data_IF_569155326767
#
_entry.id   IF_569155326767
#
_cell.length_a   1.000
_cell.length_b   1.000
_cell.length_c   1.000
_cell.angle_alpha   90.00
_cell.angle_beta   90.00
_cell.angle_gamma   90.00
#
_symmetry.space_group_name_H-M   'P 1'
#
loop_
_entity.id
_entity.type
_entity.pdbx_description
1 polymer ?
#
# COMPACT_ATOMS: atom_id res chain seq x y z
N UNK A 1 -34.29 -18.22 27.80
CA UNK A 1 -33.91 -16.83 27.76
C UNK A 1 -32.86 -17.21 25.98
N UNK A 2 -33.75 -17.06 25.01
CA UNK A 2 -32.22 -17.42 23.93
C UNK A 2 -31.55 -16.34 24.02
N UNK A 3 -30.11 -16.62 23.99
CA UNK A 3 -29.30 -16.22 23.86
C UNK A 3 -29.20 -16.16 21.98
N UNK A 4 -29.73 -15.19 21.55
CA UNK A 4 -29.34 -14.34 20.42
C UNK A 4 -27.67 -14.20 20.34
N UNK A 5 -27.43 -15.68 19.33
CA UNK A 5 -25.53 -15.23 19.24
C UNK A 5 -25.98 -13.91 18.27
N UNK A 6 -25.37 -12.68 18.69
CA UNK A 6 -25.16 -11.62 17.47
C UNK A 6 -23.73 -11.93 16.50
N UNK A 7 -23.25 -12.00 15.57
CA UNK A 7 -22.69 -13.11 14.97
C UNK A 7 -21.70 -11.89 14.67
N UNK A 8 -21.81 -10.40 14.47
CA UNK A 8 -21.58 -9.30 14.59
C UNK A 8 -22.09 -8.44 15.19
N UNK A 9 -21.21 -7.27 15.94
CA UNK A 9 -21.43 -5.95 16.70
C UNK A 9 -20.08 -5.36 15.86
N UNK A 10 -20.99 -3.87 15.42
CA UNK A 10 -19.92 -2.75 14.77
C UNK A 10 -20.67 -1.64 15.69
N UNK A 11 -19.30 -1.12 16.06
CA UNK A 11 -19.52 0.79 16.42
C UNK A 11 -18.53 1.40 15.72
N UNK A 12 -19.30 2.44 15.16
CA UNK A 12 -18.59 3.64 14.30
C UNK A 12 -18.69 4.93 14.71
N UNK A 13 -17.71 5.35 14.86
CA UNK A 13 -17.90 6.90 15.35
C UNK A 13 -17.72 7.99 14.19
N UNK A 14 -19.01 8.16 13.54
CA UNK A 14 -19.33 9.09 12.57
C UNK A 14 -19.18 10.63 12.97
N UNK A 15 -18.07 11.49 12.60
CA UNK A 15 -17.58 12.47 12.75
C UNK A 15 -18.22 13.74 11.98
N UNK A 16 -18.88 14.78 12.09
CA UNK A 16 -19.54 15.36 10.67
C UNK A 16 -18.73 16.04 9.94
N UNK A 17 -17.10 16.31 9.92
CA UNK A 17 -16.47 16.93 9.11
C UNK A 17 -16.25 16.11 8.10
N UNK A 18 -16.27 16.57 6.99
CA UNK A 18 -15.25 16.37 5.70
C UNK A 18 -13.91 16.46 5.80
N UNK A 19 -13.06 15.76 5.43
CA UNK A 19 -11.73 15.67 5.09
C UNK A 19 -10.97 17.21 5.23
N UNK A 20 -9.70 17.28 5.97
CA UNK A 20 -9.03 18.62 6.05
C UNK A 20 -9.56 19.71 6.89
N UNK A 21 -10.76 19.43 7.58
CA UNK A 21 -11.17 20.69 8.60
C UNK A 21 -11.44 19.99 9.86
N UNK A 22 -10.30 19.51 11.04
CA UNK A 22 -10.41 19.49 12.29
C UNK A 22 -9.33 20.38 12.75
N UNK A 23 -9.44 20.74 13.67
CA UNK A 23 -9.02 21.49 14.42
C UNK A 23 -9.00 20.50 15.73
N UNK A 24 -7.23 20.56 15.90
CA UNK A 24 -7.21 20.18 17.51
C UNK A 24 -7.79 19.78 18.69
N UNK A 25 -8.48 20.86 18.80
CA UNK A 25 -9.24 21.21 20.23
C UNK A 25 -10.84 20.25 19.36
N UNK A 26 -11.25 20.18 18.44
CA UNK A 26 -12.18 19.32 17.85
C UNK A 26 -12.03 17.27 18.05
N UNK A 27 -10.62 17.34 17.74
CA UNK A 27 -10.33 16.17 17.81
C UNK A 27 -9.92 15.48 19.34
N UNK A 28 -9.56 16.29 20.18
CA UNK A 28 -9.71 16.21 21.89
C UNK A 28 -10.59 16.44 22.47
N UNK A 29 -11.90 17.21 21.90
CA UNK A 29 -13.31 16.79 22.31
C UNK A 29 -13.75 15.78 21.97
N UNK A 30 -13.41 14.90 20.86
CA UNK A 30 -14.48 13.77 20.57
C UNK A 30 -13.46 12.66 20.99
N UNK A 31 -12.56 12.86 21.62
CA UNK A 31 -11.57 11.80 22.07
C UNK A 31 -12.54 11.93 23.71
N UNK A 32 -12.45 12.81 24.08
CA UNK A 32 -13.01 12.74 25.46
C UNK A 32 -14.52 12.39 25.36
N UNK A 33 -15.06 12.41 24.24
CA UNK A 33 -16.78 11.90 24.42
C UNK A 33 -16.38 10.38 24.10
N UNK A 34 -15.98 9.99 23.13
CA UNK A 34 -16.12 8.28 23.57
C UNK A 34 -15.63 8.35 24.75
N UNK A 35 -14.18 9.00 25.02
CA UNK A 35 -13.89 8.05 26.70
C UNK A 35 -15.20 8.01 27.30
N UNK A 36 -16.01 8.67 27.84
CA UNK A 36 -17.10 9.48 28.31
C UNK A 36 -18.09 8.40 28.47
N UNK A 37 -18.23 8.18 27.54
CA UNK A 37 -19.03 6.62 26.41
C UNK A 37 -18.66 5.57 26.62
N UNK A 38 -17.26 5.35 26.55
CA UNK A 38 -16.53 4.21 26.92
C UNK A 38 -16.57 3.52 27.95
N UNK A 39 -16.57 4.56 28.91
CA UNK A 39 -16.55 4.64 30.65
C UNK A 39 -17.72 4.07 30.72
N UNK A 40 -19.27 4.80 30.67
CA UNK A 40 -20.87 4.47 31.38
C UNK A 40 -20.79 2.85 29.93
N UNK A 41 -20.03 2.69 29.57
CA UNK A 41 -20.85 1.11 28.38
C UNK A 41 -19.75 0.21 28.27
N UNK A 42 -18.36 -0.28 28.92
CA UNK A 42 -17.29 -0.76 28.97
C UNK A 42 -18.14 -2.15 28.70
N UNK A 43 -19.20 -2.67 28.96
CA UNK A 43 -19.54 -4.31 29.09
C UNK A 43 -20.46 -4.33 27.57
N UNK A 44 -20.86 -3.38 26.68
CA UNK A 44 -21.26 -3.07 25.23
C UNK A 44 -19.69 -3.30 24.75
N UNK A 45 -19.04 -2.47 24.93
CA UNK A 45 -17.68 -2.56 24.49
C UNK A 45 -16.82 -3.81 24.34
N UNK A 46 -17.20 -4.85 25.25
CA UNK A 46 -16.54 -5.58 25.47
C UNK A 46 -17.09 -7.51 24.05
N UNK A 47 -18.18 -7.17 24.50
CA UNK A 47 -19.00 -7.68 23.40
C UNK A 47 -18.94 -7.35 21.66
N UNK A 48 -18.14 -5.98 21.30
CA UNK A 48 -17.90 -5.81 19.99
C UNK A 48 -16.62 -7.25 19.46
N UNK A 49 -17.27 -6.89 17.79
CA UNK A 49 -16.61 -7.20 17.24
C UNK A 49 -15.78 -6.87 16.11
N UNK A 50 -16.59 -5.18 15.91
CA UNK A 50 -15.73 -4.17 14.88
C UNK A 50 -15.56 -2.83 15.69
N UNK A 51 -14.60 -2.20 15.31
CA UNK A 51 -14.35 -0.94 16.05
C UNK A 51 -13.67 -0.14 14.94
N UNK A 52 -14.33 1.35 13.99
CA UNK A 52 -14.07 2.21 13.76
C UNK A 52 -14.00 3.49 14.44
N UNK A 53 -12.47 3.83 14.92
CA UNK A 53 -12.75 4.89 15.51
C UNK A 53 -11.81 6.17 14.10
N UNK A 54 -12.63 7.09 14.28
CA UNK A 54 -12.47 8.22 12.99
C UNK A 54 -12.53 9.33 14.00
N UNK A 55 -11.42 10.40 13.56
CA UNK A 55 -10.77 12.11 13.62
C UNK A 55 -11.12 11.63 15.36
N UNK A 56 -10.47 11.42 16.26
CA UNK A 56 -9.89 11.63 17.82
C UNK A 56 -8.66 11.53 18.09
N UNK A 57 -7.90 12.47 19.45
CA UNK A 57 -7.12 12.75 20.01
C UNK A 57 -7.31 12.37 21.71
N UNK A 58 -6.51 11.05 21.68
CA UNK A 58 -6.87 10.33 22.76
C UNK A 58 -5.43 9.96 23.47
N UNK A 59 -5.76 9.79 25.60
CA UNK A 59 -4.56 9.52 25.52
C UNK A 59 -3.45 8.28 25.45
N UNK A 60 -2.33 8.24 25.83
CA UNK A 60 -1.22 7.25 25.59
C UNK A 60 -2.07 5.54 25.59
N UNK A 61 -2.71 5.69 26.72
CA UNK A 61 -3.41 4.57 27.40
C UNK A 61 -4.68 4.56 26.64
N UNK A 62 -5.17 5.27 26.37
CA UNK A 62 -7.17 5.09 25.95
C UNK A 62 -7.14 3.94 24.56
N UNK A 63 -6.23 4.43 23.90
CA UNK A 63 -6.11 3.15 22.38
C UNK A 63 -6.33 1.90 22.89
N UNK A 64 -4.98 1.47 23.86
CA UNK A 64 -4.60 -0.08 24.43
C UNK A 64 -6.03 -0.28 25.35
N UNK A 65 -6.43 0.55 26.17
CA UNK A 65 -7.21 0.19 26.68
C UNK A 65 -8.57 -0.04 26.55
N UNK A 66 -9.30 0.70 25.21
CA UNK A 66 -10.33 0.16 24.47
C UNK A 66 -9.96 -1.00 24.14
N UNK A 67 -8.99 -1.32 23.09
CA UNK A 67 -8.69 -2.71 22.54
C UNK A 67 -8.78 -3.54 23.59
N UNK A 68 -7.91 -3.54 24.93
CA UNK A 68 -7.76 -4.83 25.93
C UNK A 68 -9.49 -4.69 26.41
N UNK A 69 -10.52 -3.65 26.54
CA UNK A 69 -11.72 -4.12 26.75
C UNK A 69 -12.95 -4.71 25.56
N UNK A 70 -12.31 -4.38 24.63
CA UNK A 70 -13.15 -5.42 23.27
C UNK A 70 -12.59 -6.94 23.30
N UNK A 71 -13.09 -7.85 24.11
CA UNK A 71 -12.45 -9.05 24.11
C UNK A 71 -13.38 -9.98 22.88
N UNK A 72 -13.83 -9.28 22.03
CA UNK A 72 -14.24 -10.00 21.01
C UNK A 72 -13.84 -9.85 19.57
N UNK A 73 -13.15 -8.40 19.34
CA UNK A 73 -12.30 -7.69 18.31
C UNK A 73 -12.04 -8.56 17.45
N UNK A 74 -12.72 -8.64 16.19
CA UNK A 74 -12.20 -8.83 14.78
C UNK A 74 -11.50 -7.89 14.16
N UNK A 75 -11.99 -7.20 14.02
CA UNK A 75 -11.83 -5.66 13.04
C UNK A 75 -11.73 -4.80 13.97
N UNK A 76 -10.61 -4.04 13.55
CA UNK A 76 -10.53 -2.66 13.83
C UNK A 76 -9.41 -1.71 12.76
N UNK A 77 -10.80 -0.47 12.69
CA UNK A 77 -9.85 0.50 11.96
C UNK A 77 -9.70 2.14 13.03
N UNK A 78 -8.97 2.37 12.83
CA UNK A 78 -8.71 3.83 12.84
C UNK A 78 -8.32 4.51 11.66
N UNK A 79 -8.71 5.93 11.19
CA UNK A 79 -8.99 7.24 10.79
C UNK A 79 -8.53 7.94 11.02
N UNK A 80 -7.46 8.90 11.56
CA UNK A 80 -7.29 10.32 11.77
C UNK A 80 -7.22 10.50 13.29
N UNK A 81 -6.74 9.26 13.63
CA UNK A 81 -6.87 9.39 15.66
C UNK A 81 -5.41 9.01 16.19
N UNK A 82 -5.18 10.40 17.03
CA UNK A 82 -3.67 10.91 17.26
C UNK A 82 -3.48 10.46 18.98
N UNK A 83 -2.70 10.15 19.15
CA UNK A 83 -2.05 10.17 20.72
C UNK A 83 -1.51 11.10 21.47
N UNK A 84 -1.83 11.16 22.40
CA UNK A 84 -1.52 12.27 23.21
C UNK A 84 0.21 11.95 24.09
N UNK A 85 1.07 12.16 23.68
CA UNK A 85 2.06 12.02 24.13
C UNK A 85 3.32 12.05 23.76
N UNK A 86 4.53 11.88 24.23
CA UNK A 86 5.97 11.81 24.14
C UNK A 86 6.43 11.13 23.26
N UNK A 87 6.15 10.20 23.55
CA UNK A 87 6.70 8.36 22.94
C UNK A 87 6.18 8.10 21.26
N UNK A 88 4.77 8.62 21.36
CA UNK A 88 3.31 8.27 20.24
C UNK A 88 3.83 7.04 19.87
N UNK A 89 3.58 6.08 20.76
CA UNK A 89 3.74 4.35 20.70
C UNK A 89 2.60 3.75 20.57
N UNK A 90 1.88 3.13 19.34
CA UNK A 90 1.06 2.48 19.63
C UNK A 90 1.28 0.57 20.40
N UNK A 91 0.90 0.30 21.22
CA UNK A 91 1.10 -1.27 21.50
C UNK A 91 -0.58 -2.25 21.15
N UNK A 92 -0.51 -2.78 20.09
CA UNK A 92 -1.13 -3.99 19.72
C UNK A 92 -1.29 -5.22 20.47
N UNK A 93 -1.81 -5.86 21.34
CA UNK A 93 -2.37 -7.38 21.90
C UNK A 93 -3.40 -7.64 21.84
N UNK A 94 -4.12 -8.37 21.19
CA UNK A 94 -5.59 -8.94 21.02
C UNK A 94 -5.76 -10.76 20.60
N UNK A 95 -6.26 -11.37 21.04
CA UNK A 95 -6.46 -12.90 20.83
C UNK A 95 -7.54 -13.39 19.32
N UNK A 96 -8.20 -11.93 19.21
CA UNK A 96 -8.58 -12.61 17.84
C UNK A 96 -8.84 -11.67 16.95
N UNK A 97 -8.20 -10.43 16.83
CA UNK A 97 -8.16 -9.20 16.01
C UNK A 97 -7.62 -9.96 14.40
N UNK A 98 -8.55 -10.19 13.77
CA UNK A 98 -8.13 -10.42 11.80
C UNK A 98 -7.50 -9.40 10.90
N UNK A 99 -8.39 -7.95 11.25
CA UNK A 99 -8.09 -6.87 10.90
C UNK A 99 -7.70 -6.02 11.39
N UNK A 100 -6.66 -5.40 11.10
CA UNK A 100 -6.02 -3.62 11.36
C UNK A 100 -5.51 -2.83 10.73
N UNK A 101 -6.57 -1.97 10.54
CA UNK A 101 -6.45 -0.65 9.42
C UNK A 101 -5.98 0.73 9.95
N UNK A 102 -4.96 1.17 10.09
CA UNK A 102 -4.60 2.56 10.66
C UNK A 102 -3.79 3.62 9.57
N UNK A 103 -5.01 4.33 9.14
CA UNK A 103 -4.73 5.51 8.55
C UNK A 103 -4.68 6.93 9.08
N UNK A 104 -3.78 7.75 8.96
CA UNK A 104 -2.89 8.81 8.98
C UNK A 104 -2.82 9.17 10.85
N UNK A 105 -2.49 8.19 11.40
CA UNK A 105 -1.98 8.09 12.84
C UNK A 105 -0.79 8.70 13.17
N UNK A 106 -0.59 9.82 13.61
CA UNK A 106 -0.13 10.63 13.85
C UNK A 106 1.35 9.64 15.51
N UNK A 107 1.73 8.83 14.76
CA UNK A 107 2.14 7.50 15.18
C UNK A 107 4.02 7.43 14.74
N UNK A 108 4.65 7.30 16.09
CA UNK A 108 5.99 7.18 15.81
C UNK A 108 6.48 5.90 15.30
N UNK A 109 5.76 4.82 16.37
CA UNK A 109 5.44 3.18 15.92
C UNK A 109 4.69 2.55 16.55
N UNK A 110 4.26 1.61 15.62
CA UNK A 110 3.01 1.04 16.22
C UNK A 110 4.17 -0.90 16.46
N UNK A 111 3.55 -1.40 17.61
CA UNK A 111 3.75 -2.50 17.99
C UNK A 111 2.97 -3.49 17.96
N UNK A 112 3.07 -4.70 17.31
CA UNK A 112 2.15 -5.69 16.92
C UNK A 112 2.96 -7.11 17.92
N UNK A 113 2.40 -6.95 19.12
CA UNK A 113 2.97 -7.89 20.28
C UNK A 113 2.34 -9.02 19.96
N UNK A 114 1.55 -9.04 19.89
CA UNK A 114 1.12 -10.69 19.69
C UNK A 114 -0.74 -10.43 19.59
N UNK A 115 -0.63 -10.69 18.06
CA UNK A 115 -1.72 -10.85 17.21
C UNK A 115 -2.06 -12.37 16.51
N UNK A 116 -2.25 -12.80 17.06
CA UNK A 116 -2.50 -14.65 16.55
C UNK A 116 -2.87 -15.05 15.46
N UNK A 117 -4.55 -14.56 15.18
CA UNK A 117 -5.57 -14.19 14.08
C UNK A 117 -4.61 -13.45 13.14
N UNK A 118 -4.28 -12.20 13.28
CA UNK A 118 -4.43 -11.36 12.04
C UNK A 118 -3.98 -11.53 11.06
N UNK A 119 -4.73 -11.03 9.69
CA UNK A 119 -4.14 -11.65 8.48
C UNK A 119 -4.01 -10.77 7.68
N UNK A 120 -4.82 -9.59 8.14
CA UNK A 120 -4.62 -8.13 6.98
C UNK A 120 -4.24 -7.15 7.90
N UNK A 121 -3.31 -6.37 7.54
CA UNK A 121 -3.08 -4.97 8.17
C UNK A 121 -2.72 -3.80 6.92
N UNK A 122 -3.51 -3.04 7.15
CA UNK A 122 -3.06 -1.63 6.58
C UNK A 122 -2.59 -0.46 6.85
N UNK A 123 -1.72 0.30 6.71
CA UNK A 123 -0.90 1.34 7.36
C UNK A 123 -0.65 2.02 6.44
N UNK A 124 -1.35 3.29 6.40
CA UNK A 124 -1.35 4.14 5.47
C UNK A 124 -0.69 5.85 6.09
N UNK A 125 0.67 6.34 5.74
CA UNK A 125 0.93 7.23 5.83
C UNK A 125 1.51 7.89 7.36
N UNK A 126 2.67 7.17 7.51
CA UNK A 126 3.40 7.96 8.71
C UNK A 126 4.19 8.78 8.35
N UNK A 127 4.71 9.55 9.59
CA UNK A 127 5.29 11.04 8.87
C UNK A 127 6.73 10.64 9.78
N UNK A 128 7.08 9.25 11.11
CA UNK A 128 8.08 10.08 11.71
C UNK A 128 9.37 9.43 10.54
N UNK A 129 10.67 9.52 10.65
CA UNK A 129 11.83 8.78 9.97
C UNK A 129 12.25 7.11 9.94
N UNK A 130 11.69 6.67 10.81
CA UNK A 130 12.27 5.68 11.28
C UNK A 130 10.77 3.98 11.12
N UNK A 131 11.16 3.21 10.87
CA UNK A 131 10.43 2.29 10.27
C UNK A 131 9.09 1.88 11.44
N UNK A 132 7.92 2.14 10.72
CA UNK A 132 6.64 2.36 11.43
C UNK A 132 6.06 1.17 12.41
N UNK A 133 6.25 -0.13 11.98
CA UNK A 133 5.47 -1.30 12.64
C UNK A 133 6.81 -2.01 13.11
N UNK A 134 6.37 -2.70 14.36
CA UNK A 134 7.32 -3.93 14.60
C UNK A 134 6.46 -4.94 14.75
N UNK A 135 6.62 -5.64 14.52
CA UNK A 135 6.49 -7.44 14.08
C UNK A 135 6.81 -8.42 15.30
N UNK A 136 5.78 -9.10 16.12
CA UNK A 136 5.84 -9.39 17.60
C UNK A 136 5.41 -11.40 16.89
N UNK A 137 4.58 -11.25 17.72
CA UNK A 137 4.06 -12.57 17.36
C UNK A 137 2.58 -12.49 16.39
N UNK A 138 2.60 -12.51 14.87
CA UNK A 138 1.81 -12.45 13.60
C UNK A 138 2.02 -13.49 12.68
N UNK A 139 1.35 -14.55 13.24
CA UNK A 139 2.06 -15.95 12.40
C UNK A 139 1.40 -16.29 10.99
N UNK A 140 -0.11 -15.17 11.27
CA UNK A 140 -1.38 -15.56 10.42
C UNK A 140 -1.36 -13.99 9.60
N UNK A 141 -0.41 -13.53 9.45
CA UNK A 141 -0.29 -12.12 8.59
C UNK A 141 0.10 -12.20 7.10
N UNK A 142 -1.07 -12.09 6.04
CA UNK A 142 -0.80 -12.85 5.12
C UNK A 142 -0.98 -11.33 3.49
N UNK A 143 -1.73 -10.43 4.11
CA UNK A 143 -1.89 -9.47 3.18
C UNK A 143 -1.51 -8.07 4.33
N UNK A 144 -0.65 -7.26 3.81
CA UNK A 144 0.01 -6.35 3.96
C UNK A 144 -0.10 -5.06 3.07
N UNK A 145 -0.53 -3.91 3.32
CA UNK A 145 -0.61 -2.72 2.70
C UNK A 145 0.04 -1.33 3.23
N UNK A 146 0.98 -1.08 2.67
CA UNK A 146 1.79 0.18 3.04
C UNK A 146 1.37 1.35 2.02
N UNK A 147 0.87 2.53 2.58
CA UNK A 147 1.33 3.56 1.81
C UNK A 147 2.05 4.56 2.39
N UNK A 148 2.59 5.31 1.64
CA UNK A 148 3.65 6.56 2.07
C UNK A 148 3.83 7.91 1.19
N UNK A 149 3.77 9.16 1.88
CA UNK A 149 4.70 9.85 0.29
C UNK A 149 6.31 9.62 0.31
N UNK A 150 6.64 9.25 1.03
CA UNK A 150 8.31 9.28 0.96
C UNK A 150 9.14 10.44 1.43
N UNK A 151 8.63 11.63 2.49
CA UNK A 151 9.32 12.61 2.22
C UNK A 151 10.65 12.46 2.61
N UNK A 152 11.34 13.68 2.86
CA UNK A 152 12.71 13.77 2.81
C UNK A 152 13.61 12.92 3.67
N UNK A 153 12.90 13.61 5.00
CA UNK A 153 13.42 12.30 6.27
C UNK A 153 13.01 11.18 6.42
N UNK A 154 12.17 10.46 6.10
CA UNK A 154 11.97 9.63 5.59
C UNK A 154 13.19 8.51 5.08
N UNK A 155 14.09 7.25 6.04
CA UNK A 155 14.33 6.44 5.73
C UNK A 155 14.01 5.95 4.93
N UNK A 156 14.61 4.89 3.86
CA UNK A 156 14.32 3.95 3.16
C UNK A 156 13.73 3.33 3.90
N UNK A 157 12.54 2.10 2.94
CA UNK A 157 12.67 0.46 4.00
C UNK A 157 13.26 -0.84 3.13
N UNK A 158 14.03 -1.08 3.99
CA UNK A 158 14.32 -2.58 3.41
C UNK A 158 13.66 -4.00 3.94
N UNK A 159 12.98 -4.13 2.80
CA UNK A 159 11.51 -5.39 3.19
C UNK A 159 12.25 -6.51 3.63
N UNK A 160 13.69 -6.84 3.18
CA UNK A 160 14.47 -8.07 4.45
C UNK A 160 14.98 -7.81 5.77
N UNK A 161 14.94 -6.75 5.99
CA UNK A 161 14.83 -6.28 8.04
C UNK A 161 13.55 -6.04 7.99
N UNK A 162 12.68 -5.46 7.65
CA UNK A 162 11.72 -4.81 8.16
C UNK A 162 10.53 -5.94 8.62
N UNK A 163 10.99 -7.48 7.59
CA UNK A 163 9.63 -8.23 7.44
C UNK A 163 10.31 -9.75 7.91
N UNK A 164 11.56 -9.35 8.54
CA UNK A 164 11.99 -10.17 8.91
C UNK A 164 11.69 -11.49 10.07
N UNK A 165 10.56 -10.83 11.12
CA UNK A 165 9.66 -11.72 12.01
C UNK A 165 8.33 -11.59 10.85
N UNK A 166 8.52 -11.83 9.76
CA UNK A 166 6.86 -12.31 8.59
C UNK A 166 7.22 -12.74 7.57
N UNK A 167 7.49 -14.00 7.64
CA UNK A 167 7.63 -15.03 6.76
C UNK A 167 6.32 -15.50 5.91
N UNK A 168 5.19 -15.22 5.98
CA UNK A 168 3.78 -15.92 5.93
C UNK A 168 3.08 -14.82 4.58
N UNK A 169 3.19 -13.52 4.53
CA UNK A 169 2.98 -12.57 3.41
C UNK A 169 3.01 -13.42 1.99
N UNK A 170 1.51 -13.12 1.77
CA UNK A 170 1.24 -13.66 -0.07
C UNK A 170 0.56 -12.49 -0.87
N UNK A 171 -0.04 -11.74 0.14
CA UNK A 171 -0.07 -10.32 -0.76
C UNK A 171 0.03 -9.22 -0.19
N UNK A 172 1.25 -8.58 -1.31
CA UNK A 172 2.18 -6.86 -1.04
C UNK A 172 1.30 -5.73 -1.39
N UNK A 173 0.96 -4.52 -0.87
CA UNK A 173 0.66 -3.76 -1.68
C UNK A 173 1.40 -2.73 -0.82
N UNK A 174 1.99 -1.91 -2.13
CA UNK A 174 2.88 -0.84 -1.49
C UNK A 174 2.61 0.29 -2.38
N UNK A 175 1.85 1.83 -1.77
CA UNK A 175 1.17 2.50 -2.49
C UNK A 175 2.63 3.94 -2.22
N UNK A 176 2.48 4.26 -3.46
CA UNK A 176 3.79 5.62 -3.31
C UNK A 176 3.00 7.17 -3.80
N UNK A 177 3.02 8.01 -2.73
CA UNK A 177 2.54 8.99 -2.94
C UNK A 177 3.55 10.45 -3.44
N UNK A 178 3.99 10.47 -4.03
CA UNK A 178 5.11 11.21 -4.45
C UNK A 178 6.07 10.50 -5.63
N UNK A 179 6.87 11.10 -6.20
CA UNK A 179 8.03 10.73 -6.91
C UNK A 179 9.85 10.16 -6.52
N UNK A 180 9.25 9.83 -5.25
CA UNK A 180 10.25 9.52 -4.22
C UNK A 180 9.74 7.48 -3.62
N UNK A 181 10.59 6.62 -4.29
CA UNK A 181 10.59 5.44 -3.96
C UNK A 181 10.55 5.38 -2.76
N UNK A 182 10.32 4.78 -1.94
CA UNK A 182 10.15 5.16 0.06
C UNK A 182 11.04 3.21 0.05
N UNK A 183 10.97 2.17 -1.09
CA UNK A 183 11.49 0.96 -0.78
C UNK A 183 12.76 0.57 -1.19
N UNK A 184 13.58 0.28 -0.43
CA UNK A 184 15.24 -0.34 -1.56
C UNK A 184 14.91 -1.42 -2.17
N UNK A 185 15.24 -0.64 -3.29
CA UNK A 185 15.70 -2.31 -3.96
C UNK A 185 17.02 -2.98 -3.24
N UNK A 186 16.88 -4.41 -2.98
CA UNK A 186 18.11 -4.79 -2.39
C UNK A 186 18.32 -6.04 -2.76
N UNK A 187 19.23 -7.26 -2.70
CA UNK A 187 19.89 -8.16 -2.99
C UNK A 187 19.07 -9.40 -3.03
N UNK A 188 18.00 -9.69 -3.94
CA UNK A 188 17.08 -10.72 -3.80
C UNK A 188 17.34 -12.02 -3.14
N UNK A 189 18.63 -12.86 -2.91
CA UNK A 189 18.90 -13.37 -1.98
C UNK A 189 19.01 -13.20 -0.35
N UNK A 190 18.99 -11.86 -0.05
CA UNK A 190 18.56 -11.12 1.09
C UNK A 190 17.27 -10.81 1.12
N UNK A 191 16.54 -10.72 0.29
CA UNK A 191 14.94 -10.80 0.27
C UNK A 191 14.10 -11.60 -0.02
N UNK A 192 14.46 -12.78 -0.18
CA UNK A 192 14.13 -14.31 -0.77
C UNK A 192 13.22 -14.79 0.62
N UNK A 193 14.21 -14.75 1.51
CA UNK A 193 13.17 -15.35 3.05
C UNK A 193 11.84 -14.60 3.36
N UNK A 194 11.62 -12.91 3.37
CA UNK A 194 10.54 -12.59 3.46
C UNK A 194 9.85 -12.80 2.55
N UNK A 195 9.86 -12.79 0.96
CA UNK A 195 9.05 -12.43 -0.21
C UNK A 195 8.86 -14.36 -0.77
N UNK A 196 9.33 -15.08 0.21
CA UNK A 196 8.67 -16.48 -0.06
C UNK A 196 7.37 -17.16 -0.55
N UNK A 197 6.89 -16.62 -0.20
CA UNK A 197 5.45 -16.85 -0.35
C UNK A 197 4.56 -15.88 -0.68
N UNK A 198 4.87 -15.14 -1.37
CA UNK A 198 4.36 -13.95 -1.97
C UNK A 198 3.87 -14.36 -3.17
N UNK A 199 2.37 -14.28 -3.43
CA UNK A 199 1.75 -14.38 -4.14
C UNK A 199 0.83 -13.17 -5.43
N UNK A 200 0.64 -11.91 -4.26
CA UNK A 200 0.36 -11.19 -5.12
C UNK A 200 1.08 -9.71 -4.88
N UNK A 201 2.01 -8.98 -5.96
CA UNK A 201 2.75 -7.77 -5.62
C UNK A 201 1.76 -6.91 -6.28
N UNK A 202 1.49 -5.57 -5.54
CA UNK A 202 0.53 -3.94 -5.96
C UNK A 202 1.07 -3.65 -5.72
N UNK A 203 1.74 -2.77 -7.03
CA UNK A 203 2.89 -1.01 -6.75
C UNK A 203 1.60 0.00 -7.14
N UNK A 204 0.95 0.66 -6.47
CA UNK A 204 0.28 1.67 -6.65
C UNK A 204 0.76 2.99 -7.08
N UNK A 205 0.10 4.15 -7.42
CA UNK A 205 0.80 5.63 -7.60
C UNK A 205 2.14 5.53 -7.78
N UNK A 206 2.60 4.94 -8.66
CA UNK A 206 4.10 5.20 -9.58
C UNK A 206 3.43 6.48 -10.04
N UNK A 207 4.52 7.30 -9.74
CA UNK A 207 4.88 8.31 -11.08
C UNK A 207 5.55 8.51 -12.22
N UNK A 208 4.50 9.15 -13.32
CA UNK A 208 4.66 8.82 -14.65
C UNK A 208 6.21 8.56 -14.51
N UNK A 209 6.56 10.25 -14.02
CA UNK A 209 8.28 10.25 -14.35
C UNK A 209 9.47 9.04 -13.57
N UNK A 210 8.80 8.16 -12.76
CA UNK A 210 9.30 7.08 -12.48
C UNK A 210 9.87 5.73 -13.15
N UNK A 211 10.87 5.25 -13.37
CA UNK A 211 10.93 3.86 -14.27
C UNK A 211 10.64 3.01 -13.41
N UNK A 212 10.15 2.01 -13.70
CA UNK A 212 9.07 0.80 -13.57
C UNK A 212 10.31 -0.48 -13.29
N UNK A 213 11.48 -0.22 -13.80
CA UNK A 213 12.58 -1.49 -14.21
C UNK A 213 13.09 -1.87 -12.64
N UNK A 214 12.65 -0.94 -11.89
CA UNK A 214 13.69 -1.14 -10.23
C UNK A 214 12.46 -2.13 -9.62
N UNK A 215 11.55 -2.61 -10.44
CA UNK A 215 10.58 -3.68 -9.27
C UNK A 215 10.79 -5.36 -10.17
N UNK A 216 11.54 -4.75 -10.70
CA UNK A 216 12.06 -6.74 -11.26
C UNK A 216 12.99 -7.10 -10.01
N UNK A 217 13.46 -6.91 -9.12
CA UNK A 217 13.88 -7.67 -7.84
C UNK A 217 13.19 -8.18 -7.31
N UNK A 218 11.72 -7.91 -7.53
CA UNK A 218 10.79 -8.45 -6.21
C UNK A 218 10.46 -9.97 -7.53
N UNK A 219 11.16 -10.00 -8.54
CA UNK A 219 10.45 -10.89 -9.41
C UNK A 219 11.68 -12.04 -8.93
N UNK A 220 12.41 -11.79 -9.15
CA UNK A 220 13.98 -12.71 -8.03
C UNK A 220 14.21 -13.13 -6.86
N UNK A 221 13.39 -11.81 -6.36
CA UNK A 221 13.44 -12.22 -4.73
C UNK A 221 12.02 -13.20 -4.09
N UNK A 222 10.73 -13.27 -5.34
CA UNK A 222 9.97 -13.88 -5.18
C UNK A 222 9.29 -15.03 -5.82
N UNK A 223 10.05 -16.18 -6.10
CA UNK A 223 9.46 -17.47 -6.60
C UNK A 223 7.91 -17.69 -6.84
N UNK A 224 7.10 -17.44 -5.91
CA UNK A 224 5.99 -18.25 -5.92
C UNK A 224 4.73 -16.87 -6.54
N UNK A 225 5.39 -16.04 -7.06
CA UNK A 225 4.78 -14.23 -7.45
C UNK A 225 3.76 -15.33 -8.93
N UNK A 226 2.85 -14.78 -8.76
CA UNK A 226 1.85 -15.04 -10.06
C UNK A 226 1.33 -13.88 -10.25
N UNK A 227 1.01 -12.73 -9.40
CA UNK A 227 0.08 -11.75 -10.58
C UNK A 227 0.98 -10.16 -9.74
N UNK A 228 1.40 -9.66 -11.19
CA UNK A 228 2.39 -8.16 -10.58
C UNK A 228 0.97 -7.21 -10.99
N UNK A 229 0.59 -6.19 -10.19
CA UNK A 229 -0.11 -5.10 -10.60
C UNK A 229 0.84 -4.10 -10.61
N UNK A 230 0.75 -3.24 -11.70
CA UNK A 230 1.76 -1.77 -11.24
C UNK A 230 0.53 -0.80 -11.68
N UNK A 231 0.11 0.37 -11.14
CA UNK A 231 -0.40 1.71 -11.42
C UNK A 231 0.46 2.35 -11.84
N UNK A 232 0.50 3.21 -12.49
CA UNK A 232 1.99 4.24 -13.01
C UNK A 232 0.92 5.40 -13.59
N UNK A 233 0.03 6.19 -12.71
CA UNK A 233 -0.24 7.35 -12.68
C UNK A 233 0.04 8.87 -11.79
N UNK A 234 -0.05 9.60 -12.38
CA UNK A 234 0.00 11.27 -11.86
C UNK A 234 -1.20 11.60 -11.53
N UNK A 235 -1.77 11.04 -10.33
CA UNK A 235 -3.00 11.40 -9.55
C UNK A 235 -2.87 13.62 -9.50
N UNK A 236 -3.43 13.96 -10.31
CA UNK A 236 -2.96 16.00 -10.69
C UNK A 236 -3.48 16.43 -9.47
N UNK A 237 -4.80 15.97 -9.10
CA UNK A 237 -5.32 16.62 -6.89
C UNK A 237 -4.89 16.26 -6.19
N UNK A 238 -3.66 14.99 -6.48
CA UNK A 238 -2.69 14.98 -5.39
C UNK A 238 -1.34 15.55 -5.14
N UNK A 239 -1.06 16.04 -6.02
CA UNK A 239 -0.13 16.73 -6.74
C UNK A 239 0.84 18.00 -6.07
N UNK A 240 1.31 17.97 -5.27
CA UNK A 240 2.30 19.32 -5.08
C UNK A 240 3.06 20.07 -5.88
N UNK A 241 2.31 21.17 -6.58
CA UNK A 241 3.01 21.55 -7.48
C UNK A 241 3.96 22.65 -7.17
N UNK A 242 3.73 23.45 -6.34
CA UNK A 242 4.13 24.65 -5.74
C UNK A 242 5.59 24.93 -4.90
N UNK A 243 6.10 25.06 -5.59
CA UNK A 243 7.87 24.74 -5.01
C UNK A 243 8.26 24.80 -3.47
N UNK A 244 7.58 25.83 -3.11
CA UNK A 244 7.78 26.22 -1.81
C UNK A 244 6.79 25.21 -1.02
N UNK A 245 5.60 25.20 -0.84
CA UNK A 245 5.36 23.89 -0.36
C UNK A 245 5.59 22.51 -0.33
N UNK A 246 6.40 22.30 -1.70
CA UNK A 246 7.00 20.97 -1.95
C UNK A 246 8.37 21.46 -0.61
N UNK A 247 8.78 22.75 -0.74
CA UNK A 247 10.13 22.47 0.08
C UNK A 247 9.69 22.43 1.53
N UNK A 248 8.67 23.11 2.11
CA UNK A 248 8.22 23.05 3.39
C UNK A 248 7.76 21.39 3.72
N UNK A 249 6.90 21.29 3.41
CA UNK A 249 6.19 19.78 3.35
C UNK A 249 7.09 18.79 2.97
N UNK A 250 8.88 18.66 2.35
CA UNK A 250 9.67 18.01 2.28
C UNK A 250 9.45 16.93 0.97
N UNK A 251 8.87 16.98 0.53
CA UNK A 251 8.69 16.19 -0.46
C UNK A 251 10.04 16.33 -1.53
N UNK A 252 10.50 15.34 -2.17
CA UNK A 252 11.02 14.93 -3.41
C UNK A 252 11.50 14.82 -4.24
N UNK A 253 12.74 15.78 -5.19
CA UNK A 253 12.57 15.55 -6.54
C UNK A 253 12.40 13.80 -6.82
N UNK A 254 12.25 13.36 -7.92
CA UNK A 254 12.50 12.00 -8.35
C UNK A 254 13.78 11.28 -8.22
N UNK A 255 13.40 10.22 -7.40
CA UNK A 255 15.13 9.07 -7.15
C UNK A 255 14.72 8.41 -8.22
N UNK A 256 16.15 8.38 -8.92
CA UNK A 256 16.91 7.53 -9.73
C UNK A 256 16.47 6.25 -8.99
N UNK A 257 15.92 5.15 -9.04
CA UNK A 257 15.96 4.00 -8.42
C UNK A 257 17.47 3.21 -9.17
N UNK A 258 18.49 2.80 -9.12
CA UNK A 258 19.61 1.89 -9.53
C UNK A 258 19.32 0.77 -9.25
N UNK A 259 19.27 -0.17 -9.60
CA UNK A 259 19.10 -1.88 -9.37
C UNK A 259 19.60 -2.18 -10.93
N UNK A 260 20.93 -3.39 -10.74
CA UNK A 260 21.37 -3.90 -11.62
C UNK A 260 20.84 -5.45 -10.93
N UNK A 261 20.15 -6.72 -11.92
CA UNK A 261 19.72 -7.94 -11.74
C UNK A 261 21.25 -8.39 -11.39
N UNK A 262 20.56 -9.53 -9.97
CA UNK A 262 21.71 -10.33 -9.66
C UNK A 262 22.42 -11.74 -10.09
N UNK A 263 21.30 -12.12 -11.40
CA UNK A 263 21.35 -13.02 -12.21
C UNK A 263 21.72 -12.78 -13.41
N UNK A 264 22.46 -11.79 -14.67
CA UNK A 264 22.48 -11.36 -15.44
C UNK A 264 22.37 -12.25 -16.70
N UNK A 265 22.60 -13.15 -16.67
CA UNK A 265 22.38 -14.15 -17.17
C UNK A 265 21.58 -15.19 -17.37
N UNK A 266 20.26 -14.89 -17.87
CA UNK A 266 18.93 -16.45 -18.04
C UNK A 266 18.12 -16.63 -16.81
N UNK A 267 17.82 -15.96 -16.00
CA UNK A 267 17.13 -15.60 -15.05
C UNK A 267 15.59 -16.24 -15.20
N UNK A 268 14.80 -17.01 -14.48
CA UNK A 268 13.43 -17.36 -15.23
C UNK A 268 12.53 -17.30 -13.98
N UNK A 269 11.32 -16.87 -14.28
CA UNK A 269 10.18 -16.98 -13.38
C UNK A 269 9.30 -18.06 -14.07
N UNK A 270 9.13 -18.69 -12.67
CA UNK A 270 7.83 -19.99 -13.63
C UNK A 270 6.90 -19.93 -12.67
N UNK A 271 6.34 -18.84 -12.09
CA UNK A 271 4.99 -18.78 -11.19
C UNK A 271 4.21 -17.50 -12.02
N UNK A 272 5.14 -16.40 -12.78
CA UNK A 272 3.85 -15.58 -12.81
C UNK A 272 2.83 -15.37 -13.75
N UNK A 273 1.99 -15.38 -14.03
CA UNK A 273 0.72 -15.73 -14.67
C UNK A 273 0.43 -14.40 -14.98
N UNK A 274 0.02 -13.66 -14.40
CA UNK A 274 -0.23 -12.52 -14.52
C UNK A 274 0.74 -10.84 -14.44
N UNK A 275 0.62 -10.11 -15.27
CA UNK A 275 1.33 -8.96 -15.30
C UNK A 275 -0.62 -7.72 -15.94
N UNK A 276 -0.07 -6.71 -14.69
CA UNK A 276 -1.62 -6.01 -15.16
C UNK A 276 -0.71 -4.58 -15.10
N UNK A 277 -0.75 -3.61 -15.95
CA UNK A 277 -0.48 -1.89 -15.59
C UNK A 277 -1.94 -1.38 -16.28
N UNK A 278 -2.01 -0.45 -15.04
CA UNK A 278 -2.60 0.88 -15.19
C UNK A 278 -1.57 2.16 -15.54
N UNK A 279 -2.44 2.70 -16.53
CA UNK A 279 -1.65 3.94 -17.04
C UNK A 279 -0.55 3.62 -17.92
N UNK A 280 -1.01 2.57 -18.70
CA UNK A 280 0.07 2.52 -19.83
C UNK A 280 0.69 3.31 -21.51
N UNK A 281 1.53 3.83 -21.26
CA UNK A 281 2.00 4.35 -22.54
C UNK A 281 3.13 3.84 -23.35
N UNK A 282 2.72 4.01 -24.41
CA UNK A 282 3.85 3.54 -25.15
C UNK A 282 5.15 3.93 -25.91
N UNK A 283 5.91 3.94 -24.69
CA UNK A 283 6.99 4.83 -24.66
C UNK A 283 8.21 2.89 -24.55
N UNK A 284 9.46 4.04 -24.59
CA UNK A 284 10.90 2.85 -24.66
C UNK A 284 10.58 2.14 -22.96
N UNK A 285 10.46 2.90 -22.40
CA UNK A 285 10.44 2.41 -20.79
C UNK A 285 8.85 0.95 -20.87
N UNK A 286 7.91 1.32 -20.87
CA UNK A 286 7.05 0.32 -20.64
C UNK A 286 6.98 -0.82 -21.43
N UNK A 287 7.58 -0.61 -23.24
CA UNK A 287 7.61 -1.76 -24.21
C UNK A 287 9.11 -2.23 -23.78
N UNK A 288 9.85 -1.82 -23.38
CA UNK A 288 11.08 -2.48 -22.77
C UNK A 288 11.10 -3.20 -21.31
N UNK A 289 10.03 -2.58 -20.60
CA UNK A 289 10.14 -3.28 -19.40
C UNK A 289 8.98 -4.71 -19.49
N UNK A 290 7.72 -4.02 -20.03
CA UNK A 290 7.22 -5.57 -20.60
C UNK A 290 7.68 -6.53 -21.94
N UNK A 291 8.60 -6.06 -23.12
CA UNK A 291 9.80 -7.12 -23.61
C UNK A 291 10.36 -8.13 -22.33
N UNK A 292 11.18 -7.68 -21.53
CA UNK A 292 11.93 -7.90 -20.77
C UNK A 292 10.99 -9.08 -19.34
N UNK A 293 9.55 -8.53 -19.40
CA UNK A 293 8.81 -9.57 -18.04
C UNK A 293 8.66 -10.80 -19.11
N UNK A 294 8.20 -10.56 -20.61
CA UNK A 294 8.18 -11.71 -21.38
C UNK A 294 9.51 -12.60 -21.82
N UNK A 295 10.58 -11.92 -21.60
CA UNK A 295 11.32 -12.88 -21.62
C UNK A 295 12.04 -14.06 -20.19
N UNK A 296 11.25 -13.51 -18.95
CA UNK A 296 11.70 -13.86 -17.48
C UNK A 296 10.82 -15.07 -17.58
N UNK A 297 9.21 -14.50 -17.47
CA UNK A 297 8.45 -14.90 -16.74
C UNK A 297 7.77 -16.04 -17.90
N UNK A 298 8.21 -17.27 -17.68
CA UNK A 298 8.40 -18.71 -19.11
C UNK A 298 6.57 -19.29 -18.65
N UNK A 299 5.59 -19.18 -17.89
CA UNK A 299 4.29 -19.17 -17.59
C UNK A 299 3.53 -18.17 -17.72
N UNK A 300 3.52 -16.72 -18.33
CA UNK A 300 3.29 -16.16 -18.31
C UNK A 300 1.92 -16.02 -19.22
N UNK A 301 0.56 -15.86 -18.85
CA UNK A 301 -0.98 -16.30 -19.92
C UNK A 301 -1.38 -14.68 -19.80
N UNK A 302 -1.24 -13.72 -19.03
CA UNK A 302 -1.76 -12.71 -19.44
C UNK A 302 -1.69 -11.33 -18.99
N UNK A 303 -0.93 -10.45 -20.19
CA UNK A 303 -0.30 -9.34 -19.80
C UNK A 303 -1.66 -8.32 -20.31
N UNK A 304 -2.60 -7.50 -18.96
CA UNK A 304 -3.50 -6.63 -19.64
C UNK A 304 -2.87 -5.29 -18.84
N UNK A 305 -3.19 -4.25 -19.97
CA UNK A 305 -2.66 -3.04 -20.10
C UNK A 305 -3.46 -2.02 -20.01
N UNK A 306 -3.99 -0.90 -19.63
CA UNK A 306 -5.12 -0.30 -19.34
C UNK A 306 -4.59 1.40 -19.93
N UNK A 307 -5.34 2.51 -20.15
CA UNK A 307 -5.22 3.54 -20.06
C UNK A 307 -5.00 3.89 -18.30
N UNK A 308 -4.79 5.51 -18.55
CA UNK A 308 -4.69 5.94 -17.53
C UNK A 308 -6.06 5.90 -16.52
N UNK A 309 -6.75 5.92 -15.34
CA UNK A 309 -8.11 5.81 -14.91
C UNK A 309 -7.69 7.16 -14.55
N UNK A 310 -9.26 7.60 -15.24
CA UNK A 310 -9.29 8.89 -14.65
C UNK A 310 -10.81 8.87 -13.38
N UNK A 311 -10.44 9.52 -12.45
CA UNK A 311 -10.78 9.76 -11.35
C UNK A 311 -11.95 11.11 -11.19
N UNK A 312 -13.01 10.45 -10.49
CA UNK A 312 -14.34 11.91 -10.64
C UNK A 312 -13.64 12.66 -9.76
N UNK A 313 -12.54 12.90 -9.01
CA UNK A 313 -11.36 13.76 -8.37
C UNK A 313 -10.57 14.77 -9.05
N UNK A 314 -10.22 14.44 -10.48
CA UNK A 314 -9.33 14.45 -11.58
C UNK A 314 -10.05 15.17 -12.71
N UNK A 315 -11.64 15.43 -12.72
CA UNK A 315 -12.61 15.95 -13.78
C UNK A 315 -11.96 17.53 -13.66
N UNK A 316 -12.26 18.28 -12.55
CA UNK A 316 -11.87 19.60 -12.57
C UNK A 316 -10.88 20.09 -11.97
N UNK A 317 -9.21 19.92 -12.59
CA UNK A 317 -7.93 20.56 -12.72
C UNK A 317 -7.88 21.70 -12.72
N UNK A 318 -7.21 22.38 -12.24
CA UNK A 318 -6.60 23.88 -12.04
C UNK A 318 -6.32 24.03 -13.53
N UNK A 319 -6.26 24.83 -14.58
CA UNK A 319 -6.36 25.05 -16.00
C UNK A 319 -4.88 25.17 -15.70
N UNK A 320 -4.19 25.84 -14.69
CA UNK A 320 -2.59 25.86 -15.19
C UNK A 320 -2.07 24.25 -14.59
N UNK A 321 -2.71 23.32 -14.67
CA UNK A 321 -2.02 21.38 -14.51
C UNK A 321 -2.27 21.45 -15.99
N UNK A 322 -0.87 21.27 -16.55
CA UNK A 322 -0.91 20.74 -18.15
C UNK A 322 -0.95 19.19 -17.72
N UNK A 323 -1.75 18.66 -18.10
CA UNK A 323 -1.97 17.25 -18.37
C UNK A 323 -1.12 16.66 -19.51
N UNK A 324 -0.50 16.06 -19.72
CA UNK A 324 -0.06 15.42 -21.12
C UNK A 324 -1.13 14.38 -21.93
N UNK A 325 -1.75 14.79 -23.01
CA UNK A 325 -2.48 13.56 -23.27
C UNK A 325 -2.12 12.45 -23.41
N UNK A 326 -2.96 11.09 -23.06
CA UNK A 326 -2.84 10.08 -22.50
C UNK A 326 -2.39 9.37 -24.49
N UNK A 327 -0.97 8.75 -24.93
CA UNK A 327 -1.08 8.38 -26.24
C UNK A 327 -1.78 6.54 -26.20
N UNK A 328 -2.28 5.89 -25.02
CA UNK A 328 -3.06 4.59 -25.04
C UNK A 328 -3.51 4.59 -26.65
N UNK A 329 -3.43 3.64 -26.84
CA UNK A 329 -3.82 2.96 -28.48
C UNK A 329 -5.43 2.85 -28.64
N UNK A 330 -5.86 3.62 -29.07
CA UNK A 330 -7.36 3.67 -29.11
C UNK A 330 -7.72 2.64 -30.37
N UNK A 331 -6.73 2.52 -31.62
CA UNK A 331 -7.22 1.65 -32.69
C UNK A 331 -7.08 0.25 -32.38
N UNK A 332 -7.31 -0.51 -33.06
CA UNK A 332 -6.81 -2.25 -33.23
C UNK A 332 -5.45 -1.87 -33.94
N UNK A 333 -5.36 -1.25 -34.98
CA UNK A 333 -3.89 -1.22 -35.42
C UNK A 333 -3.14 -0.58 -34.65
N UNK A 334 -3.20 0.02 -34.13
CA UNK A 334 -1.73 0.89 -33.16
C UNK A 334 -1.95 -0.53 -32.23
N UNK A 335 -3.04 -1.21 -31.31
CA UNK A 335 -2.68 -2.35 -30.85
C UNK A 335 -1.93 -3.69 -31.05
N UNK A 336 -2.06 -3.81 -32.61
CA UNK A 336 -1.49 -4.74 -33.30
C UNK A 336 0.20 -4.83 -33.71
N UNK A 337 0.15 -3.11 -34.02
CA UNK A 337 1.29 -2.35 -34.14
C UNK A 337 2.57 -2.56 -33.08
N UNK A 338 1.90 -2.52 -31.77
CA UNK A 338 2.87 -2.42 -30.71
C UNK A 338 2.67 -3.50 -29.98
N UNK A 339 1.42 -4.58 -30.03
CA UNK A 339 1.90 -6.23 -29.86
C UNK A 339 3.04 -6.96 -30.90
N UNK A 340 3.17 -6.03 -32.00
CA UNK A 340 4.64 -6.77 -32.59
C UNK A 340 5.72 -6.23 -32.33
N UNK A 341 5.47 -4.87 -32.16
CA UNK A 341 6.76 -4.27 -31.39
C UNK A 341 7.34 -5.16 -29.55
N UNK A 342 6.72 -5.15 -28.99
CA UNK A 342 7.11 -6.08 -27.90
C UNK A 342 6.91 -7.34 -27.99
N UNK A 343 7.01 -8.06 -29.22
CA UNK A 343 7.59 -9.72 -29.07
C UNK A 343 8.09 -9.56 -29.76
N UNK A 344 8.63 -8.92 -30.58
CA UNK A 344 10.24 -8.31 -31.85
C UNK A 344 11.25 -9.35 -31.37
N UNK A 345 11.69 -10.62 -31.63
CA UNK A 345 13.26 -11.51 -31.38
C UNK A 345 12.48 -12.45 -30.63
N UNK A 346 11.36 -11.93 -29.55
CA UNK A 346 10.86 -12.96 -28.50
C UNK A 346 10.20 -14.62 -29.22
N UNK A 347 11.47 -15.39 -29.26
CA UNK A 347 11.10 -16.87 -30.22
C UNK A 347 9.46 -17.35 -29.41
N UNK A 348 9.88 -17.52 -28.31
CA UNK A 348 8.93 -18.45 -27.50
C UNK A 348 7.23 -17.77 -26.90
N UNK A 349 6.81 -16.12 -26.98
CA UNK A 349 6.62 -15.51 -26.27
C UNK A 349 5.50 -15.01 -27.58
N UNK A 350 4.31 -15.53 -26.85
CA UNK A 350 3.00 -14.81 -28.00
C UNK A 350 2.53 -13.81 -28.17
N UNK A 351 1.97 -13.06 -28.89
CA UNK A 351 1.69 -11.43 -28.64
C UNK A 351 0.31 -11.86 -27.86
N UNK A 352 -0.61 -13.13 -28.15
CA UNK A 352 -1.52 -12.62 -27.89
C UNK A 352 -2.25 -12.72 -26.52
N UNK A 353 -1.26 -12.97 -25.66
CA UNK A 353 -0.95 -12.82 -23.67
C UNK A 353 -1.62 -11.35 -23.79
N UNK A 354 -1.35 -10.16 -24.68
CA UNK A 354 -1.46 -8.71 -24.49
C UNK A 354 -2.07 -8.41 -24.78
N UNK A 355 -3.59 -8.21 -24.10
CA UNK A 355 -4.49 -7.41 -24.07
C UNK A 355 -4.87 -6.01 -23.33
N UNK A 356 -4.77 -4.99 -24.32
CA UNK A 356 -5.07 -3.42 -24.41
C UNK A 356 -6.37 -3.58 -23.97
N UNK A 357 -7.09 -3.53 -22.64
CA UNK A 357 -8.56 -2.90 -22.05
C UNK A 357 -9.15 -1.63 -21.61
N UNK A 358 -9.96 -1.87 -21.77
CA UNK A 358 -10.95 -0.06 -21.77
C UNK A 358 -11.31 -0.06 -20.45
#
# INVERSE_FOLDING_TARGET
MATHKLDSAEFRILTDYKLHYYTLDGLRNNGKRLMTFFGACTDAFAGLTRLYLQNLRLAETDIPNIIATCKRLESLRMFMCQTEGTVLQLQVEHQRLVELDICHGCLKLVKLNSLPKLKRLVFYSWRHPQEPLYFGNVPQLSSLSLTNVGLRWHNLIRLSQFLSNVTTIRDLHLNFESERIWVQPECPKLLAPALQNLQVLTLDDLREVCDIAWTRFFLEAAPFLKELCITVWDHWCNIVTDKVEREEEGYCDKTNVQWESSSPDGFRHCNLIKLTIYGFQPDDIFLGYITHIMETAVNLEEISLYDRKVEDCCEELDPKIKVDPSRYPQTIQEQELLRKQITEGLVMSSPHVIHFRS
#
